data_IF_751200720077
#
_entry.id   IF_751200720077
#
_cell.length_a   1.000
_cell.length_b   1.000
_cell.length_c   1.000
_cell.angle_alpha   90.00
_cell.angle_beta   90.00
_cell.angle_gamma   90.00
#
_symmetry.space_group_name_H-M   'P 1'
#
loop_
_entity.id
_entity.type
_entity.pdbx_description
1 polymer ?
#
# COMPACT_ATOMS: atom_id res chain seq x y z
N UNK A 1 -8.32 1.62 29.96
CA UNK A 1 -7.00 2.20 29.19
C UNK A 1 -7.08 1.16 27.74
N UNK A 2 -7.94 1.16 26.78
CA UNK A 2 -7.64 -0.05 25.56
C UNK A 2 -6.75 0.26 24.66
N UNK A 3 -5.54 -0.50 24.91
CA UNK A 3 -4.10 -0.59 24.49
C UNK A 3 -5.10 -1.28 22.96
N UNK A 4 -5.14 -0.31 21.79
CA UNK A 4 -5.14 -0.46 20.30
C UNK A 4 -3.92 -0.91 20.05
N UNK A 5 -3.84 -2.42 20.06
CA UNK A 5 -2.79 -3.23 19.55
C UNK A 5 -2.47 -3.03 17.68
N UNK A 6 -0.98 -2.07 17.70
CA UNK A 6 -0.88 -1.72 16.32
C UNK A 6 -0.89 -3.03 15.12
N UNK A 7 -2.30 -2.83 14.89
CA UNK A 7 -2.44 -4.17 13.85
C UNK A 7 -1.84 -4.03 12.56
N UNK A 8 -0.99 -4.35 12.74
CA UNK A 8 -0.09 -4.45 11.60
C UNK A 8 -0.89 -5.79 10.24
N UNK A 9 -1.29 -5.32 8.90
CA UNK A 9 -2.11 -5.88 8.33
C UNK A 9 -1.46 -6.26 7.01
N UNK A 10 -1.01 -6.94 6.44
CA UNK A 10 -0.89 -7.01 4.49
C UNK A 10 -1.69 -7.58 3.97
N UNK A 11 -1.46 -6.77 2.81
CA UNK A 11 -2.26 -7.00 1.50
C UNK A 11 -1.63 -7.35 0.36
N UNK A 12 -2.39 -7.86 -0.51
CA UNK A 12 -1.95 -7.61 -2.27
C UNK A 12 -2.65 -6.71 -2.85
N UNK A 13 -1.86 -6.13 -4.08
CA UNK A 13 -3.18 -5.11 -4.75
C UNK A 13 -2.95 -5.65 -5.99
N UNK A 14 -3.67 -6.58 -6.57
CA UNK A 14 -3.55 -6.70 -7.84
C UNK A 14 -3.17 -6.01 -8.91
N UNK A 15 -1.95 -6.38 -9.79
CA UNK A 15 -1.40 -4.97 -10.82
C UNK A 15 -1.65 -3.93 -9.90
N UNK A 16 -0.64 -3.78 -8.97
CA UNK A 16 -0.68 -2.82 -7.81
C UNK A 16 0.59 -1.66 -8.39
N UNK A 17 1.74 -2.73 -8.78
CA UNK A 17 2.79 -2.07 -9.00
C UNK A 17 2.66 -0.32 -9.63
N UNK A 18 3.17 0.89 -10.33
CA UNK A 18 3.15 1.45 -11.03
C UNK A 18 3.70 1.71 -11.81
N UNK A 19 5.11 0.42 -11.54
CA UNK A 19 6.13 0.61 -12.28
C UNK A 19 6.33 -0.36 -13.58
N UNK A 20 5.51 -1.75 -13.07
CA UNK A 20 5.42 -2.82 -13.69
C UNK A 20 4.16 -4.03 -13.72
N UNK A 21 3.14 -2.82 -13.18
CA UNK A 21 2.03 -3.41 -13.01
C UNK A 21 1.95 -4.89 -12.74
N UNK A 22 2.77 -5.47 -11.99
CA UNK A 22 3.25 -6.83 -10.96
C UNK A 22 2.02 -6.52 -9.85
N UNK A 23 1.72 -7.16 -9.09
CA UNK A 23 1.07 -7.67 -7.79
C UNK A 23 1.99 -6.63 -6.53
N UNK A 24 1.28 -5.87 -6.12
CA UNK A 24 1.68 -5.37 -5.02
C UNK A 24 1.63 -5.45 -3.71
N UNK A 25 2.26 -6.02 -2.63
CA UNK A 25 2.50 -6.58 -1.48
C UNK A 25 2.60 -5.04 -0.84
N UNK A 26 1.23 -4.81 0.04
CA UNK A 26 1.55 -3.40 1.18
C UNK A 26 1.37 -3.92 2.60
N UNK A 27 2.16 -3.65 3.29
CA UNK A 27 1.88 -3.70 4.82
C UNK A 27 1.87 -2.41 5.48
N UNK A 28 0.61 -2.44 6.17
CA UNK A 28 -0.27 -1.28 6.83
C UNK A 28 0.32 -1.12 8.41
N UNK A 29 0.69 -0.28 8.77
CA UNK A 29 1.18 -0.14 10.37
C UNK A 29 0.71 0.79 11.03
N UNK A 30 0.97 1.04 12.12
CA UNK A 30 0.58 2.63 12.69
C UNK A 30 1.72 3.88 12.37
N UNK A 31 2.62 3.43 11.45
CA UNK A 31 3.38 4.67 11.16
C UNK A 31 2.96 4.41 9.59
N UNK A 32 2.17 4.11 9.24
CA UNK A 32 1.48 4.16 8.15
C UNK A 32 1.41 2.70 6.50
N UNK A 33 0.97 3.15 5.20
CA UNK A 33 1.38 1.79 4.37
C UNK A 33 2.75 1.79 4.22
N UNK A 34 3.38 0.73 3.37
CA UNK A 34 4.53 0.74 2.64
C UNK A 34 4.42 -0.44 1.61
N UNK A 35 4.70 -0.19 0.52
CA UNK A 35 4.82 -1.43 -0.30
C UNK A 35 6.28 -1.63 -0.99
N UNK A 36 6.82 -2.78 -1.52
CA UNK A 36 7.72 -3.34 -2.09
C UNK A 36 7.28 -3.79 -2.86
N UNK A 37 7.84 -3.89 -4.73
CA UNK A 37 7.14 -5.23 -5.90
C UNK A 37 8.44 -5.75 -5.31
N UNK A 38 8.36 -6.88 -5.32
CA UNK A 38 9.35 -7.97 -5.44
C UNK A 38 9.68 -8.15 -7.14
N UNK A 39 9.26 -7.81 -7.99
CA UNK A 39 9.16 -7.89 -9.20
C UNK A 39 10.10 -6.48 -9.65
N UNK A 40 10.54 -6.11 -9.19
CA UNK A 40 10.77 -4.87 -9.99
C UNK A 40 11.45 -3.94 -9.20
N UNK A 41 11.83 -4.13 -7.80
CA UNK A 41 12.29 -3.30 -6.35
C UNK A 41 11.93 -2.30 -6.35
N UNK A 42 10.47 -1.44 -6.72
CA UNK A 42 10.00 -0.36 -6.72
C UNK A 42 9.58 -0.46 -5.34
N UNK A 43 9.42 0.87 -4.46
CA UNK A 43 9.33 1.41 -3.14
C UNK A 43 9.08 2.12 -3.26
N UNK A 44 7.58 2.32 -2.17
CA UNK A 44 7.29 3.37 -2.12
C UNK A 44 6.10 3.61 -0.87
N UNK A 45 5.15 4.68 -0.40
CA UNK A 45 4.35 4.50 0.70
C UNK A 45 3.09 5.22 -0.06
N UNK A 46 2.10 4.30 -0.06
CA UNK A 46 1.02 4.53 -0.69
C UNK A 46 -0.11 4.83 0.24
N UNK A 47 -0.49 6.19 -0.15
CA UNK A 47 -1.99 6.51 0.18
C UNK A 47 -3.18 5.58 -0.07
N UNK A 48 -3.53 5.49 1.18
CA UNK A 48 -5.06 4.38 0.79
C UNK A 48 -6.25 5.03 1.88
N UNK A 49 -7.28 5.47 0.88
CA UNK A 49 -8.32 5.66 0.99
C UNK A 49 -9.19 4.98 0.80
N UNK A 50 -9.82 4.80 1.88
CA UNK A 50 -11.27 3.88 1.76
C UNK A 50 -12.56 4.61 1.35
N UNK A 51 -13.38 4.19 0.13
CA UNK A 51 -14.27 4.75 -0.33
C UNK A 51 -15.38 4.15 -0.19
N UNK A 52 -16.61 4.10 -0.61
CA UNK A 52 -18.27 3.48 -0.57
C UNK A 52 -18.12 2.99 -1.97
N UNK A 53 -16.73 3.15 -3.24
CA UNK A 53 -16.82 1.78 -4.07
C UNK A 53 -15.54 1.60 -3.58
N UNK A 54 -14.61 0.86 -2.79
CA UNK A 54 -14.05 0.19 -2.69
C UNK A 54 -12.05 1.17 -2.16
N UNK A 55 -11.68 0.69 -2.44
CA UNK A 55 -10.35 1.24 -1.37
C UNK A 55 -9.36 1.93 -2.72
N UNK A 56 -9.03 3.19 -2.49
CA UNK A 56 -8.64 3.73 -3.66
C UNK A 56 -6.83 4.27 -3.29
N UNK A 57 -5.77 3.64 -3.89
CA UNK A 57 -4.78 3.49 -3.38
C UNK A 57 -3.66 4.81 -4.97
N UNK A 58 -3.06 5.82 -3.60
CA UNK A 58 -2.72 6.45 -4.67
C UNK A 58 -0.89 6.45 -4.23
N UNK A 59 -0.02 7.23 -4.58
CA UNK A 59 1.18 6.90 -4.52
C UNK A 59 2.04 8.55 -4.97
N UNK A 60 2.30 9.11 -4.02
CA UNK A 60 3.68 10.57 -3.73
C UNK A 60 4.35 9.97 -4.51
N UNK A 61 4.60 10.86 -5.47
CA UNK A 61 5.99 11.03 -6.32
C UNK A 61 5.83 9.93 -7.78
N UNK A 62 4.72 9.08 -8.24
CA UNK A 62 4.15 8.49 -8.97
C UNK A 62 3.97 10.32 -10.25
N UNK A 63 4.60 10.92 -10.62
CA UNK A 63 4.79 11.81 -11.68
C UNK A 63 4.94 10.90 -12.95
N UNK A 64 3.73 11.32 -14.00
CA UNK A 64 3.61 10.28 -14.92
C UNK A 64 4.28 11.27 -16.34
#
# INVERSE_FOLDING_TARGET
>A
MTEALPTTRDFMIPEGCPVCAADLPVRVTAAGPSGVCKHCGWLGRPLITVTHKGLRVSYEGAQA
#
